data_IF_015819032578
#
_entry.id   IF_015819032578
#
_cell.length_a   1.000
_cell.length_b   1.000
_cell.length_c   1.000
_cell.angle_alpha   90.00
_cell.angle_beta   90.00
_cell.angle_gamma   90.00
#
_symmetry.space_group_name_H-M   'P 1'
#
loop_
_entity.id
_entity.type
_entity.pdbx_description
1 polymer ?
#
# COMPACT_ATOMS: atom_id res chain seq x y z
N UNK A 1 -6.86 7.31 7.28
CA UNK A 1 -6.78 6.27 6.13
C UNK A 1 -5.94 6.89 5.14
N UNK A 2 -5.05 5.99 4.44
CA UNK A 2 -4.25 6.60 3.96
C UNK A 2 -4.03 5.86 2.10
N UNK A 3 -4.56 6.24 1.26
CA UNK A 3 -4.52 5.37 -0.28
C UNK A 3 -3.08 5.33 -0.68
N UNK A 4 -2.64 4.58 -1.17
CA UNK A 4 -1.47 4.18 -1.84
C UNK A 4 -1.97 3.21 -2.96
N UNK A 5 -1.12 4.22 -4.21
CA UNK A 5 -1.29 3.50 -5.81
C UNK A 5 0.16 3.14 -6.02
N UNK A 6 0.21 1.73 -6.30
CA UNK A 6 1.49 1.13 -7.30
C UNK A 6 1.07 0.65 -8.30
N UNK A 7 2.49 1.09 -9.46
CA UNK A 7 2.24 0.83 -11.24
C UNK A 7 3.24 0.56 -11.27
N UNK A 8 2.61 -0.04 -12.91
CA UNK A 8 3.73 -1.02 -13.48
C UNK A 8 3.49 -1.50 -14.77
N UNK A 9 4.12 -1.97 -15.75
CA UNK A 9 4.11 -2.42 -17.33
C UNK A 9 3.52 -3.88 -17.02
N UNK A 10 3.59 -4.08 -15.90
CA UNK A 10 2.86 -5.71 -15.68
C UNK A 10 2.22 -5.63 -13.94
N UNK A 11 1.71 -6.40 -13.88
CA UNK A 11 0.50 -6.52 -12.88
C UNK A 11 1.43 -6.63 -11.74
N UNK A 12 3.02 -7.74 -11.66
CA UNK A 12 4.22 -7.87 -10.60
C UNK A 12 4.71 -6.84 -10.31
N UNK A 13 5.17 -6.11 -11.44
CA UNK A 13 5.74 -4.66 -11.67
C UNK A 13 4.64 -3.17 -10.46
N UNK A 14 3.52 -3.54 -10.69
CA UNK A 14 2.83 -2.82 -9.97
C UNK A 14 2.81 -3.00 -8.21
N UNK A 15 3.02 -3.81 -8.35
CA UNK A 15 2.90 -4.42 -6.82
C UNK A 15 4.15 -4.31 -5.81
N UNK A 16 5.38 -4.15 -6.80
CA UNK A 16 6.52 -3.88 -6.41
C UNK A 16 6.64 -2.82 -5.91
N UNK A 17 6.48 -1.69 -7.26
CA UNK A 17 6.15 -0.19 -6.85
C UNK A 17 5.63 -0.19 -5.48
N UNK A 18 3.77 -0.73 -5.69
CA UNK A 18 3.09 -0.28 -4.30
C UNK A 18 4.08 -0.90 -2.67
N UNK A 19 4.90 -1.85 -2.90
CA UNK A 19 5.75 -2.47 -1.80
C UNK A 19 6.83 -1.18 -1.25
N UNK A 20 7.46 -0.70 -2.11
CA UNK A 20 8.69 0.27 -2.20
C UNK A 20 7.88 1.62 -1.36
N UNK A 21 6.92 1.77 -2.01
CA UNK A 21 6.15 3.35 -1.66
C UNK A 21 5.26 2.86 0.20
N UNK A 22 4.76 1.54 0.23
CA UNK A 22 4.88 1.37 1.37
C UNK A 22 5.68 1.53 2.46
N UNK A 23 6.86 0.80 2.23
CA UNK A 23 8.16 0.79 2.93
C UNK A 23 8.57 1.99 3.03
N UNK A 24 8.60 3.15 1.96
CA UNK A 24 8.81 4.64 2.23
C UNK A 24 7.24 5.35 2.82
N UNK A 25 6.49 4.88 2.83
CA UNK A 25 5.50 5.41 4.34
C UNK A 25 5.99 5.36 5.30
N UNK A 26 6.12 4.01 5.86
CA UNK A 26 6.75 3.12 6.88
C UNK A 26 7.75 4.08 7.81
N UNK A 27 6.63 4.27 8.97
CA UNK A 27 7.86 5.20 9.86
C UNK A 27 8.54 4.01 10.30
N UNK A 28 9.89 4.18 11.24
CA UNK A 28 10.88 3.51 11.73
C UNK A 28 9.91 2.60 13.11
N UNK A 29 9.07 1.78 12.74
CA UNK A 29 8.80 0.87 14.07
C UNK A 29 7.73 0.31 14.07
N UNK A 30 7.14 0.53 13.08
CA UNK A 30 5.58 0.47 12.70
C UNK A 30 5.38 -0.08 10.78
N UNK A 31 4.72 -1.56 11.37
CA UNK A 31 4.14 -1.65 9.80
C UNK A 31 2.92 -1.97 9.47
N UNK A 32 2.39 -1.02 8.79
CA UNK A 32 0.96 -0.29 8.16
C UNK A 32 0.18 -2.06 7.84
N UNK A 33 -0.86 -1.81 8.52
CA UNK A 33 -1.58 -2.72 7.79
C UNK A 33 -2.00 -2.70 6.40
N UNK A 34 -1.69 -3.23 5.20
CA UNK A 34 -2.35 -2.99 3.83
C UNK A 34 -3.70 -3.73 3.33
N UNK A 35 -4.00 -3.16 2.94
CA UNK A 35 -5.43 -3.96 1.73
C UNK A 35 -5.16 -3.90 0.31
N UNK A 36 -5.35 -4.27 -0.16
CA UNK A 36 -5.88 -3.92 -1.95
C UNK A 36 -7.00 -3.80 -2.07
N UNK A 37 -7.16 -2.91 -2.38
CA UNK A 37 -8.69 -2.74 -2.30
C UNK A 37 -9.21 -2.92 -4.30
N UNK A 38 -8.30 -2.48 -5.15
CA UNK A 38 -8.54 -2.79 -6.24
C UNK A 38 -7.06 -3.19 -7.20
N UNK A 39 -7.59 -3.48 -8.50
CA UNK A 39 -6.38 -3.80 -9.64
C UNK A 39 -6.46 -3.64 -10.91
N UNK A 40 -6.39 -2.66 -11.58
CA UNK A 40 -6.80 -2.19 -13.14
C UNK A 40 -5.40 -2.18 -13.99
N UNK A 41 -5.95 -2.40 -15.21
CA UNK A 41 -5.13 -2.00 -16.39
C UNK A 41 -5.70 -1.21 -17.25
N UNK A 42 -4.99 -0.15 -17.73
CA UNK A 42 -5.57 0.46 -18.40
C UNK A 42 -4.17 0.91 -19.50
N UNK A 43 -4.68 0.78 -21.03
CA UNK A 43 -3.21 0.62 -22.11
C UNK A 43 -2.10 0.17 -21.88
N UNK A 44 -2.34 -0.91 -21.62
CA UNK A 44 -0.89 -1.61 -20.99
C UNK A 44 -0.06 -1.87 -19.65
N UNK A 45 -0.49 -0.71 -19.06
CA UNK A 45 -0.37 -0.07 -17.79
C UNK A 45 -1.21 -0.84 -16.35
N UNK A 46 -0.74 -1.32 -15.40
CA UNK A 46 -1.45 -1.98 -14.48
C UNK A 46 -1.08 -0.25 -13.27
N UNK A 47 -1.79 -0.78 -12.65
CA UNK A 47 -2.39 -0.37 -11.32
C UNK A 47 -3.14 -0.70 -10.21
N UNK A 48 -1.70 -1.30 -8.79
CA UNK A 48 -2.82 -1.20 -7.56
C UNK A 48 -3.23 -0.44 -6.43
N UNK A 49 -4.31 -0.38 -6.62
CA UNK A 49 -4.67 0.59 -5.10
C UNK A 49 -5.12 -0.27 -4.47
N UNK A 50 -4.49 0.46 -2.67
CA UNK A 50 -4.24 0.12 -1.57
C UNK A 50 -4.26 0.62 -0.47
N UNK A 51 -5.11 0.30 0.88
CA UNK A 51 -5.51 1.57 2.24
C UNK A 51 -4.29 0.65 3.24
N UNK A 52 -3.31 1.52 3.40
CA UNK A 52 -2.98 1.71 4.62
C UNK A 52 -2.99 2.00 5.94
N UNK A 53 -3.34 1.28 6.43
CA UNK A 53 -4.11 1.50 8.24
C UNK A 53 -2.56 1.49 9.05
N UNK A 54 -2.32 2.77 9.32
CA UNK A 54 -1.45 2.58 10.75
C UNK A 54 -2.33 2.80 11.43
N UNK A 55 -2.46 1.79 12.29
CA UNK A 55 -3.23 1.19 13.01
C UNK A 55 -2.19 2.32 14.70
N UNK A 56 -2.98 3.33 14.78
CA UNK A 56 -2.61 3.60 16.82
C UNK A 56 -2.38 2.41 16.78
N UNK A 57 -1.65 2.27 17.79
CA UNK A 57 -1.83 1.21 19.02
C UNK A 57 -2.49 1.77 20.12
N UNK A 58 -4.12 1.68 19.87
CA UNK A 58 -4.82 1.70 20.76
C UNK A 58 -4.32 1.55 21.64
N UNK A 59 -3.40 2.21 22.60
CA UNK A 59 -2.62 2.07 23.96
C UNK A 59 -4.38 1.77 24.96
N UNK A 60 -4.49 0.32 24.98
CA UNK A 60 -6.11 -0.10 25.80
C UNK A 60 -5.48 0.77 27.77
N UNK A 61 -6.24 1.59 27.79
CA UNK A 61 -5.88 2.63 29.06
C UNK A 61 -6.37 1.47 30.02
N UNK A 62 -5.16 0.54 31.18
CA UNK A 62 -5.93 -0.20 32.15
C UNK A 62 -6.93 -1.28 32.07
#
# INVERSE_FOLDING_TARGET
MTFIVGTGPTELHAHIDLDHRIAATSQHGSTPAVTVLDVTCSDGHWAVLATLNTGTKDREPR
#
